data_IF_875022632551
#
_entry.id   IF_875022632551
#
_cell.length_a   1.000
_cell.length_b   1.000
_cell.length_c   1.000
_cell.angle_alpha   90.00
_cell.angle_beta   90.00
_cell.angle_gamma   90.00
#
_symmetry.space_group_name_H-M   'P 1'
#
loop_
_entity.id
_entity.type
_entity.pdbx_description
1 polymer ?
#
# COMPACT_ATOMS: atom_id res chain seq x y z
N UNK A 1 -33.72 -2.48 -63.68
CA UNK A 1 -33.43 -1.79 -65.25
C UNK A 1 -32.54 -0.46 -64.72
N UNK A 2 -31.57 -0.56 -65.02
CA UNK A 2 -30.55 0.76 -64.91
C UNK A 2 -31.06 2.43 -64.39
N UNK A 3 -30.02 2.57 -63.71
CA UNK A 3 -28.67 3.76 -63.86
C UNK A 3 -29.39 5.44 -64.23
N UNK A 4 -28.63 5.83 -63.08
CA UNK A 4 -28.27 7.53 -63.56
C UNK A 4 -28.02 8.57 -62.61
N UNK A 5 -27.09 8.82 -62.46
CA UNK A 5 -26.78 10.29 -62.41
C UNK A 5 -27.29 11.19 -61.74
N UNK A 6 -25.80 11.79 -60.60
CA UNK A 6 -25.08 12.69 -60.93
C UNK A 6 -25.21 14.40 -61.20
N UNK A 7 -24.95 15.44 -60.19
CA UNK A 7 -24.41 16.01 -60.41
C UNK A 7 -24.19 17.23 -59.18
N UNK A 8 -23.53 17.32 -58.00
CA UNK A 8 -22.18 18.24 -57.97
C UNK A 8 -22.47 19.73 -58.38
N UNK A 9 -21.83 20.41 -57.09
CA UNK A 9 -21.55 21.81 -56.99
C UNK A 9 -22.10 22.72 -56.05
N UNK A 10 -21.45 23.75 -55.94
CA UNK A 10 -19.90 24.24 -55.09
C UNK A 10 -20.09 25.50 -53.76
N UNK A 11 -19.57 25.44 -53.05
CA UNK A 11 -19.49 26.81 -52.29
C UNK A 11 -18.85 28.26 -53.09
N UNK A 12 -18.17 28.87 -52.27
CA UNK A 12 -18.03 29.83 -50.91
C UNK A 12 -18.75 31.16 -50.97
N UNK A 13 -18.74 31.83 -49.83
CA UNK A 13 -18.25 33.35 -49.28
C UNK A 13 -18.95 33.30 -47.50
N UNK A 14 -17.81 33.27 -47.01
CA UNK A 14 -17.20 34.78 -46.05
C UNK A 14 -17.71 35.40 -45.92
N UNK A 15 -17.32 35.49 -44.22
CA UNK A 15 -16.94 36.58 -43.25
C UNK A 15 -17.17 35.96 -42.19
N UNK A 16 -15.68 36.11 -42.05
CA UNK A 16 -14.78 36.57 -40.47
C UNK A 16 -16.27 36.71 -39.16
N UNK A 17 -15.65 35.72 -38.16
CA UNK A 17 -16.09 36.05 -36.80
C UNK A 17 -15.35 34.83 -35.77
N UNK A 18 -13.92 35.79 -35.15
CA UNK A 18 -13.32 34.99 -33.99
C UNK A 18 -12.54 33.80 -33.80
N UNK A 19 -11.41 34.20 -33.50
CA UNK A 19 -10.88 33.70 -32.76
C UNK A 19 -10.75 33.81 -31.88
N UNK A 20 -11.30 33.21 -30.73
CA UNK A 20 -11.23 33.35 -29.17
C UNK A 20 -10.58 31.52 -28.54
N UNK A 21 -9.79 31.57 -28.54
CA UNK A 21 -8.97 30.43 -27.34
C UNK A 21 -9.34 29.41 -26.76
N UNK A 22 -8.86 28.60 -27.11
CA UNK A 22 -9.63 27.07 -26.42
C UNK A 22 -8.02 26.03 -26.10
N UNK A 23 -7.02 27.03 -25.99
CA UNK A 23 -5.66 26.48 -25.45
C UNK A 23 -5.94 26.39 -23.83
N UNK A 24 -6.81 26.73 -23.08
CA UNK A 24 -6.74 26.65 -21.46
C UNK A 24 -8.39 26.06 -21.41
N UNK A 25 -8.37 24.43 -21.66
CA UNK A 25 -9.02 23.40 -20.92
C UNK A 25 -8.23 21.95 -20.93
N UNK A 26 -7.00 21.66 -20.72
CA UNK A 26 -5.91 20.84 -20.24
C UNK A 26 -5.02 20.78 -19.26
N UNK A 27 -4.92 22.48 -18.42
CA UNK A 27 -4.17 22.40 -17.71
C UNK A 27 -4.67 22.60 -16.35
N UNK A 28 -6.04 22.08 -16.38
CA UNK A 28 -6.82 21.92 -14.81
C UNK A 28 -7.01 20.55 -14.17
N UNK A 29 -6.50 19.55 -14.61
CA UNK A 29 -6.44 18.11 -14.18
C UNK A 29 -4.92 17.97 -13.20
N UNK A 30 -3.96 18.74 -13.79
CA UNK A 30 -2.71 18.91 -12.47
C UNK A 30 -2.76 19.90 -11.66
N UNK A 31 -3.31 20.36 -11.10
CA UNK A 31 -3.24 21.49 -9.83
C UNK A 31 -4.38 21.31 -9.16
N UNK A 32 -4.93 19.92 -9.14
CA UNK A 32 -6.02 19.25 -8.17
C UNK A 32 -5.35 18.49 -7.58
N UNK A 33 -4.34 17.44 -7.71
CA UNK A 33 -3.60 16.72 -7.12
C UNK A 33 -2.99 17.26 -5.48
N UNK A 34 -2.34 18.26 -5.57
CA UNK A 34 -1.57 18.94 -4.68
C UNK A 34 -2.16 19.37 -2.93
N UNK A 35 -3.42 19.52 -3.84
CA UNK A 35 -3.94 19.94 -1.77
C UNK A 35 -4.90 18.66 -1.79
N UNK A 36 -5.28 17.54 -2.51
CA UNK A 36 -5.45 16.49 -1.52
C UNK A 36 -5.11 15.62 -1.35
N UNK A 37 -3.37 15.77 -1.39
CA UNK A 37 -2.53 15.00 -0.12
C UNK A 37 -2.08 15.53 0.81
N UNK A 38 -2.52 16.74 1.45
CA UNK A 38 -2.37 17.25 2.43
C UNK A 38 -3.30 17.74 3.46
N UNK A 39 -4.73 17.24 2.56
CA UNK A 39 -5.79 16.56 3.71
C UNK A 39 -5.83 15.60 3.99
N UNK A 40 -5.16 14.39 3.27
CA UNK A 40 -5.17 13.06 3.47
C UNK A 40 -4.11 12.63 4.45
N UNK A 41 -3.43 13.62 4.82
CA UNK A 41 -2.45 13.89 5.98
C UNK A 41 -2.99 13.68 7.40
N UNK A 42 -3.73 14.59 7.25
CA UNK A 42 -4.57 15.31 8.23
C UNK A 42 -5.32 14.13 8.30
N UNK A 43 -6.27 14.08 7.66
CA UNK A 43 -7.58 12.53 7.55
C UNK A 43 -6.83 11.35 8.62
N UNK A 44 -5.28 11.17 8.09
CA UNK A 44 -4.71 9.86 8.46
C UNK A 44 -4.60 9.94 10.11
N UNK A 45 -3.61 11.17 10.52
CA UNK A 45 -3.54 11.47 11.71
C UNK A 45 -5.12 11.40 12.95
N UNK A 46 -5.86 12.12 12.25
CA UNK A 46 -7.52 11.91 13.02
C UNK A 46 -8.19 10.74 13.20
N UNK A 47 -7.37 9.59 11.95
CA UNK A 47 -7.99 8.70 12.25
C UNK A 47 -6.77 7.56 13.05
N UNK A 48 -5.30 7.72 13.00
CA UNK A 48 -4.54 7.52 14.10
C UNK A 48 -5.29 7.88 15.37
N UNK A 49 -5.51 8.88 15.68
CA UNK A 49 -6.08 9.23 17.21
C UNK A 49 -7.23 8.50 17.46
N UNK A 50 -8.31 8.38 16.39
CA UNK A 50 -9.66 8.25 16.91
C UNK A 50 -9.59 6.12 16.99
N UNK A 51 -8.46 5.87 16.17
CA UNK A 51 -8.48 4.19 16.24
C UNK A 51 -7.33 4.11 17.93
N UNK A 52 -7.00 4.98 18.30
CA UNK A 52 -6.21 5.27 19.75
C UNK A 52 -4.68 4.60 19.92
N UNK A 53 -4.15 4.71 18.57
CA UNK A 53 -3.06 3.62 17.86
C UNK A 53 -1.67 3.81 18.79
N UNK A 54 -1.41 5.62 19.01
CA UNK A 54 -0.65 5.55 19.90
C UNK A 54 -0.37 5.33 21.33
N UNK A 55 -1.54 5.06 21.85
CA UNK A 55 -2.02 4.61 23.06
C UNK A 55 -2.09 3.17 23.75
N UNK A 56 -2.47 2.58 22.80
CA UNK A 56 -2.46 0.79 22.37
C UNK A 56 -0.89 0.59 22.36
N UNK A 57 -0.44 1.28 22.16
CA UNK A 57 1.15 1.08 21.57
C UNK A 57 2.60 1.57 22.42
N UNK A 58 1.38 2.31 23.48
CA UNK A 58 2.18 3.02 25.22
C UNK A 58 1.94 2.32 25.65
N UNK A 59 0.71 1.40 25.81
CA UNK A 59 0.14 0.37 26.88
C UNK A 59 0.74 -0.51 27.06
N UNK A 60 0.79 -1.08 25.68
CA UNK A 60 1.63 -2.33 25.66
C UNK A 60 3.15 -2.36 25.68
N UNK A 61 3.48 -1.06 26.17
CA UNK A 61 4.98 -0.21 26.28
C UNK A 61 6.20 -0.78 25.33
N UNK A 62 5.69 -1.25 23.91
CA UNK A 62 6.17 -1.69 22.63
C UNK A 62 7.54 -0.35 22.06
N UNK A 63 7.18 0.97 22.47
CA UNK A 63 7.81 1.81 22.44
C UNK A 63 9.93 1.63 23.43
N UNK A 64 8.79 1.18 24.62
CA UNK A 64 10.19 0.81 25.69
C UNK A 64 11.16 -0.44 25.19
N UNK A 65 10.39 -0.90 24.38
CA UNK A 65 10.87 -2.24 24.50
C UNK A 65 12.03 -2.77 23.62
N UNK A 66 10.86 -1.95 22.45
CA UNK A 66 11.79 -1.49 21.09
C UNK A 66 13.21 -0.19 20.80
N UNK A 67 13.28 0.19 22.11
CA UNK A 67 14.64 1.48 22.74
C UNK A 67 15.57 0.34 23.05
N UNK A 68 15.27 -0.32 24.05
CA UNK A 68 15.81 -1.44 24.98
C UNK A 68 16.42 -2.40 24.40
N UNK A 69 15.70 -3.11 22.90
CA UNK A 69 16.51 -3.75 21.95
C UNK A 69 17.81 -3.09 21.25
N UNK A 70 17.60 -1.92 21.52
CA UNK A 70 18.64 -1.07 20.42
C UNK A 70 18.28 -0.61 19.13
N UNK A 71 17.19 -1.27 19.10
CA UNK A 71 16.26 -0.54 17.65
C UNK A 71 15.66 1.24 17.96
N UNK A 72 17.04 1.91 17.89
CA UNK A 72 16.71 3.18 17.85
C UNK A 72 16.75 3.74 16.68
N UNK A 73 16.42 5.35 16.21
CA UNK A 73 16.01 6.07 15.13
C UNK A 73 17.93 5.86 14.44
N UNK A 74 18.88 6.10 15.25
CA UNK A 74 20.37 5.77 14.42
C UNK A 74 20.59 4.47 13.66
N UNK A 75 19.83 3.64 14.72
CA UNK A 75 20.32 2.20 14.11
C UNK A 75 19.75 1.65 13.38
N UNK A 76 18.36 2.42 13.16
CA UNK A 76 17.71 2.42 11.77
C UNK A 76 18.09 3.03 10.61
N UNK A 77 18.57 3.80 11.02
CA UNK A 77 19.34 4.76 9.67
C UNK A 77 20.94 4.24 9.47
N UNK A 78 21.44 3.84 10.35
CA UNK A 78 22.90 3.08 9.83
C UNK A 78 22.65 1.64 9.40
N UNK A 79 21.94 1.07 9.11
CA UNK A 79 21.49 -0.25 8.63
C UNK A 79 20.84 -0.03 7.55
N UNK A 80 20.56 1.00 7.06
CA UNK A 80 19.78 1.17 5.88
C UNK A 80 18.46 0.91 5.44
N UNK A 81 18.06 0.46 6.86
CA UNK A 81 16.74 -0.13 6.62
C UNK A 81 16.00 0.14 5.87
N UNK A 82 15.57 1.53 6.06
CA UNK A 82 14.68 2.31 5.23
C UNK A 82 15.21 2.50 4.19
N UNK A 83 16.37 2.63 3.55
CA UNK A 83 16.76 2.87 2.46
C UNK A 83 16.30 1.56 1.71
N UNK A 84 16.35 0.14 2.15
CA UNK A 84 16.09 -0.90 1.65
C UNK A 84 14.72 -0.98 1.39
N UNK A 85 13.98 -0.45 2.41
CA UNK A 85 12.53 -0.61 2.26
C UNK A 85 11.92 0.26 1.57
N UNK A 86 12.39 1.12 0.91
CA UNK A 86 12.39 2.33 0.04
C UNK A 86 12.09 1.86 -1.16
N UNK A 87 13.37 0.70 -1.42
CA UNK A 87 14.07 0.06 -2.63
C UNK A 87 13.73 -1.01 -3.14
N UNK A 88 13.25 -1.41 -1.89
CA UNK A 88 11.78 -2.89 -2.17
C UNK A 88 10.69 -2.33 -2.44
N UNK A 89 10.14 -1.28 -2.31
CA UNK A 89 8.68 -0.70 -2.64
C UNK A 89 8.01 -0.80 -1.27
N UNK A 90 8.43 -1.13 -0.50
CA UNK A 90 7.71 -1.22 0.85
C UNK A 90 6.55 -0.22 1.46
N UNK A 91 7.23 0.90 1.23
CA UNK A 91 6.82 1.76 1.58
C UNK A 91 5.54 2.60 0.83
N UNK A 92 5.84 2.09 -0.27
CA UNK A 92 5.05 2.62 -1.71
C UNK A 92 3.82 1.82 -1.35
N UNK A 93 4.13 0.18 -1.33
CA UNK A 93 3.22 -0.42 -0.96
C UNK A 93 2.33 -0.08 0.17
N UNK A 94 2.95 0.11 0.99
CA UNK A 94 1.80 0.78 3.01
C UNK A 94 1.34 1.69 1.97
N UNK A 95 1.40 2.86 1.30
CA UNK A 95 0.55 3.84 1.19
C UNK A 95 -0.19 3.27 0.13
N UNK A 96 -0.24 2.11 -0.89
CA UNK A 96 -1.36 1.79 -1.76
C UNK A 96 -2.48 1.45 -1.39
N UNK A 97 -4.03 1.41 -1.45
CA UNK A 97 -5.04 0.84 -1.55
C UNK A 97 -5.54 -0.58 -1.58
N UNK A 98 -4.88 -1.27 -2.11
CA UNK A 98 -4.79 -2.78 -2.04
C UNK A 98 -3.97 -3.52 -1.21
N UNK A 99 -2.98 -2.65 -0.52
CA UNK A 99 -2.05 -3.67 0.73
C UNK A 99 -2.55 -4.25 1.22
N UNK A 100 -3.19 -3.52 2.18
CA UNK A 100 -4.11 -4.28 3.33
C UNK A 100 -5.04 -5.64 2.90
N UNK A 101 -5.83 -5.77 1.49
CA UNK A 101 -6.04 -7.32 0.61
C UNK A 101 -4.87 -8.21 0.66
N UNK A 102 -3.78 -7.93 0.04
CA UNK A 102 -2.58 -8.48 -0.21
C UNK A 102 -2.06 -9.08 1.14
N UNK A 103 -1.40 -8.09 2.07
CA UNK A 103 -1.15 -8.61 3.17
C UNK A 103 -2.25 -9.44 4.29
N UNK A 104 -3.22 -9.53 4.27
CA UNK A 104 -4.39 -10.75 4.42
C UNK A 104 -4.14 -12.37 3.28
N UNK A 105 -4.12 -11.56 2.53
CA UNK A 105 -3.57 -12.89 1.76
C UNK A 105 -2.39 -13.14 2.08
N UNK A 106 -1.41 -12.85 2.32
CA UNK A 106 0.01 -13.75 2.35
C UNK A 106 0.20 -13.72 3.85
N UNK A 107 -0.55 -13.17 5.04
CA UNK A 107 -1.07 -13.76 6.68
C UNK A 107 -1.84 -15.02 6.35
N UNK A 108 -2.82 -15.45 5.54
CA UNK A 108 -3.36 -16.64 5.15
C UNK A 108 -2.42 -17.55 4.74
N UNK A 109 -1.28 -17.09 3.41
CA UNK A 109 -0.48 -18.19 2.87
C UNK A 109 0.52 -18.96 4.43
N UNK A 110 0.76 -17.13 4.44
CA UNK A 110 1.78 -17.49 5.78
C UNK A 110 1.68 -18.68 6.98
N UNK A 111 0.23 -18.75 7.28
CA UNK A 111 -0.46 -19.55 8.30
C UNK A 111 -0.46 -20.76 7.98
N UNK A 112 -0.87 -20.95 6.65
CA UNK A 112 -0.99 -21.90 5.93
C UNK A 112 0.16 -22.90 5.43
N UNK A 113 1.14 -22.19 5.46
CA UNK A 113 2.57 -22.27 4.95
C UNK A 113 3.22 -23.08 6.46
N UNK A 114 2.66 -22.33 7.72
CA UNK A 114 3.20 -22.57 8.90
C UNK A 114 2.68 -24.24 9.42
N UNK A 115 0.84 -24.17 8.98
CA UNK A 115 0.52 -25.69 9.34
C UNK A 115 1.38 -27.18 7.82
N UNK A 116 1.59 -26.68 7.14
CA UNK A 116 2.06 -27.15 6.08
C UNK A 116 3.80 -27.41 6.40
N UNK A 117 4.72 -26.69 7.24
CA UNK A 117 5.77 -26.87 7.43
C UNK A 117 5.86 -28.03 8.11
N UNK A 118 5.15 -27.81 9.78
CA UNK A 118 4.76 -28.72 10.33
C UNK A 118 4.35 -30.58 10.00
N UNK A 119 3.38 -30.13 8.93
CA UNK A 119 3.20 -31.50 8.70
C UNK A 119 3.66 -31.99 7.65
N UNK A 120 4.78 -31.11 6.83
CA UNK A 120 5.77 -32.07 6.40
C UNK A 120 6.89 -31.82 6.22
N UNK A 121 7.97 -31.78 8.08
CA UNK A 121 9.28 -32.11 8.62
C UNK A 121 8.99 -33.34 9.39
N UNK A 122 9.97 -34.22 8.79
CA UNK A 122 9.49 -35.14 10.15
C UNK A 122 10.10 -35.22 11.69
N UNK A 123 10.01 -35.43 12.94
CA UNK A 123 10.32 -35.24 13.85
C UNK A 123 11.58 -36.04 14.35
N UNK A 124 11.94 -36.85 13.13
CA UNK A 124 13.26 -37.28 13.42
C UNK A 124 14.01 -37.62 14.17
N UNK A 125 14.43 -36.34 14.04
CA UNK A 125 16.17 -35.98 14.95
C UNK A 125 15.38 -34.48 15.92
N UNK A 126 15.78 -34.23 17.26
CA UNK A 126 15.93 -32.64 17.64
C UNK A 126 16.15 -31.90 17.05
N UNK A 127 17.20 -31.61 16.14
CA UNK A 127 17.33 -31.02 15.29
C UNK A 127 15.89 -30.03 14.32
N UNK A 128 15.37 -31.07 13.62
CA UNK A 128 14.31 -30.99 12.60
C UNK A 128 13.44 -30.61 13.46
N UNK A 129 13.09 -30.96 14.87
CA UNK A 129 12.23 -30.45 15.06
C UNK A 129 12.49 -29.25 15.78
N UNK A 130 13.19 -28.45 16.25
CA UNK A 130 13.66 -27.11 16.80
C UNK A 130 13.61 -26.24 15.31
N UNK A 131 14.49 -27.08 14.33
CA UNK A 131 14.06 -26.14 13.14
C UNK A 131 12.94 -26.02 12.44
N UNK A 132 11.93 -26.80 12.73
CA UNK A 132 10.50 -26.77 12.56
C UNK A 132 9.59 -25.74 13.39
N UNK A 133 9.85 -25.54 14.69
CA UNK A 133 9.45 -25.25 15.65
C UNK A 133 9.61 -23.73 15.61
N UNK A 134 11.07 -23.36 14.90
CA UNK A 134 11.40 -21.95 14.65
C UNK A 134 10.96 -21.39 13.20
N UNK A 135 10.87 -22.06 12.16
CA UNK A 135 9.86 -21.80 11.23
C UNK A 135 8.53 -21.67 11.43
N UNK A 136 8.19 -22.67 11.98
CA UNK A 136 6.74 -22.73 12.41
C UNK A 136 6.09 -21.24 13.51
N UNK A 137 7.04 -20.85 14.44
CA UNK A 137 6.86 -20.01 15.07
C UNK A 137 7.09 -18.42 14.12
N UNK A 138 8.12 -18.51 13.42
CA UNK A 138 8.36 -17.58 12.24
C UNK A 138 7.34 -17.36 11.20
N UNK A 139 6.52 -18.14 10.61
CA UNK A 139 5.51 -18.08 9.46
C UNK A 139 4.68 -17.81 10.33
N UNK A 140 4.26 -17.92 11.98
CA UNK A 140 3.00 -17.69 12.46
C UNK A 140 3.24 -16.57 13.06
N UNK A 141 4.38 -15.97 13.57
CA UNK A 141 4.79 -14.64 13.76
C UNK A 141 4.42 -13.67 12.64
N UNK A 142 4.74 -14.05 11.60
CA UNK A 142 4.47 -13.07 9.95
C UNK A 142 3.27 -13.30 9.59
N UNK A 143 2.28 -14.49 10.00
CA UNK A 143 0.66 -14.57 9.77
C UNK A 143 0.25 -13.13 11.10
N UNK A 144 0.71 -13.38 11.63
CA UNK A 144 -0.50 -12.18 12.84
C UNK A 144 -0.13 -11.19 12.32
N UNK A 145 1.47 -10.62 12.31
CA UNK A 145 1.66 -9.12 11.73
C UNK A 145 0.92 -9.11 10.54
N UNK A 146 0.81 -9.96 9.27
CA UNK A 146 0.34 -9.44 8.29
C UNK A 146 -1.36 -9.19 8.39
N UNK A 147 -1.93 -10.24 9.73
CA UNK A 147 -2.92 -9.56 9.53
C UNK A 147 -3.21 -8.47 10.56
N UNK A 148 -2.77 -8.33 11.70
CA UNK A 148 -2.69 -7.31 12.12
C UNK A 148 -2.60 -5.78 11.73
N UNK A 149 -1.54 -5.87 10.99
CA UNK A 149 -1.11 -4.96 10.28
C UNK A 149 -1.97 -4.49 9.00
N UNK A 150 -2.78 -5.63 8.10
CA UNK A 150 -4.01 -5.52 7.34
C UNK A 150 -4.87 -4.81 7.80
N UNK A 151 -5.38 -5.06 9.02
CA UNK A 151 -6.56 -4.35 9.48
C UNK A 151 -6.58 -3.23 10.35
N UNK A 152 -5.33 -2.53 11.01
CA UNK A 152 -5.00 -1.72 10.94
C UNK A 152 -4.42 -0.37 9.75
N UNK A 153 -3.79 -1.36 8.65
CA UNK A 153 -3.64 0.01 7.17
C UNK A 153 -5.37 0.29 6.52
N UNK A 154 -5.81 -0.84 6.41
CA UNK A 154 -7.06 -0.71 5.56
C UNK A 154 -8.18 0.41 6.62
N UNK A 155 -8.19 0.31 8.03
CA UNK A 155 -8.64 1.39 8.89
C UNK A 155 -8.68 2.82 8.55
N UNK A 156 -6.90 2.88 8.38
CA UNK A 156 -6.28 4.15 8.46
C UNK A 156 -6.44 4.61 7.02
N UNK A 157 -6.63 3.58 5.70
CA UNK A 157 -7.29 4.28 4.30
C UNK A 157 -8.10 4.22 4.10
N UNK A 158 -9.48 4.18 4.72
CA UNK A 158 -10.65 4.15 4.90
C UNK A 158 -10.97 5.84 4.92
N UNK A 159 -10.36 6.63 3.39
CA UNK A 159 -10.12 7.75 3.50
C UNK A 159 -10.64 8.37 2.03
#
# INVERSE_FOLDING_TARGET
MALAMQKRAVAPARAARRASVSVVARASTAAKQSTKNSATGLTVLARIEELGLLSKVEELGLLSKLESSGLTLSQIEKSGLLSKAEKAGILTLVADKGTPGLLSTVGLVAAAGAAALVFAVPDDTPALVAAQAVGAAGLGAAAVAAFVGSNILGSLQKV
#
